data_IF_075661778130
#
_entry.id   IF_075661778130
#
_cell.length_a   1.000
_cell.length_b   1.000
_cell.length_c   1.000
_cell.angle_alpha   90.00
_cell.angle_beta   90.00
_cell.angle_gamma   90.00
#
_symmetry.space_group_name_H-M   'P 1'
#
loop_
_entity.id
_entity.type
_entity.pdbx_description
1 polymer ?
#
# COMPACT_ATOMS: atom_id res chain seq x y z
N UNK A 1 -49.34 -18.34 -31.14
CA UNK A 1 -47.97 -17.75 -32.16
C UNK A 1 -47.03 -18.01 -32.47
N UNK A 2 -46.84 -19.46 -33.14
CA UNK A 2 -47.23 -19.68 -34.24
C UNK A 2 -45.95 -19.62 -35.46
N UNK A 3 -45.80 -20.73 -35.66
CA UNK A 3 -43.92 -21.35 -36.55
C UNK A 3 -44.07 -20.25 -37.56
N UNK A 4 -44.57 -19.52 -37.77
CA UNK A 4 -44.18 -18.63 -39.12
C UNK A 4 -43.33 -17.27 -38.61
N UNK A 5 -42.75 -17.45 -37.63
CA UNK A 5 -41.81 -16.59 -37.14
C UNK A 5 -40.29 -16.86 -37.00
N UNK A 6 -40.74 -18.00 -36.88
CA UNK A 6 -38.82 -19.20 -36.62
C UNK A 6 -38.49 -19.67 -38.35
N UNK A 7 -39.45 -19.51 -38.70
CA UNK A 7 -39.10 -19.55 -40.40
C UNK A 7 -38.24 -18.30 -41.22
N UNK A 8 -38.50 -17.58 -40.81
CA UNK A 8 -38.13 -16.05 -41.55
C UNK A 8 -36.51 -15.72 -41.20
N UNK A 9 -36.15 -16.45 -39.94
CA UNK A 9 -34.77 -16.63 -39.51
C UNK A 9 -33.49 -17.68 -40.36
N UNK A 10 -34.45 -18.97 -41.05
CA UNK A 10 -33.58 -19.74 -41.45
C UNK A 10 -33.34 -19.45 -43.52
N UNK A 11 -34.31 -18.52 -43.93
CA UNK A 11 -34.16 -18.59 -45.26
C UNK A 11 -33.42 -16.95 -45.75
N UNK A 12 -32.58 -16.29 -44.63
CA UNK A 12 -31.39 -15.29 -44.69
C UNK A 12 -29.97 -16.14 -45.10
N UNK A 13 -29.79 -17.40 -45.12
CA UNK A 13 -28.59 -18.11 -44.59
C UNK A 13 -28.19 -18.74 -45.93
N UNK A 14 -28.51 -18.89 -47.00
CA UNK A 14 -28.34 -19.65 -47.91
C UNK A 14 -28.27 -19.22 -49.32
N UNK A 15 -27.56 -17.80 -48.98
CA UNK A 15 -26.42 -17.08 -50.34
C UNK A 15 -25.34 -16.86 -49.95
N UNK A 16 -24.09 -17.36 -50.52
CA UNK A 16 -23.30 -17.14 -50.05
C UNK A 16 -21.76 -17.59 -49.91
N UNK A 17 -21.59 -18.44 -50.33
CA UNK A 17 -20.04 -18.94 -49.99
C UNK A 17 -19.71 -18.85 -51.23
N UNK A 18 -17.51 -18.79 -51.24
CA UNK A 18 -16.60 -18.60 -50.34
C UNK A 18 -15.71 -17.56 -50.93
N UNK A 19 -14.61 -17.43 -50.17
CA UNK A 19 -12.95 -16.87 -50.30
C UNK A 19 -12.67 -15.83 -51.28
N UNK A 20 -12.09 -14.97 -50.60
CA UNK A 20 -10.78 -14.57 -50.80
C UNK A 20 -10.04 -13.95 -50.10
N UNK A 21 -9.19 -13.90 -49.37
CA UNK A 21 -7.43 -13.77 -48.98
C UNK A 21 -7.07 -12.48 -49.88
N UNK A 22 -6.81 -11.17 -49.22
CA UNK A 22 -5.77 -10.64 -49.55
C UNK A 22 -5.41 -9.60 -48.62
N UNK A 23 -4.46 -9.20 -48.41
CA UNK A 23 -3.55 -8.21 -47.09
C UNK A 23 -3.59 -6.99 -47.79
N UNK A 24 -4.01 -5.53 -47.43
CA UNK A 24 -3.38 -4.05 -47.37
C UNK A 24 -2.54 -4.07 -46.35
N UNK A 25 -1.53 -4.40 -46.37
CA UNK A 25 -0.25 -2.99 -46.65
C UNK A 25 -0.89 -1.65 -46.33
N UNK A 26 -0.66 -1.14 -45.24
CA UNK A 26 0.44 -0.31 -44.32
C UNK A 26 0.57 0.74 -45.32
N UNK A 27 0.40 2.00 -44.51
CA UNK A 27 1.38 3.53 -44.64
C UNK A 27 1.41 3.80 -43.18
N UNK A 28 2.85 4.03 -42.96
CA UNK A 28 3.67 4.40 -41.55
C UNK A 28 4.01 6.04 -42.05
N UNK A 29 3.75 6.62 -41.50
CA UNK A 29 3.79 8.08 -41.34
C UNK A 29 5.54 8.25 -40.31
N UNK A 30 6.39 8.66 -40.78
CA UNK A 30 7.58 8.92 -40.24
C UNK A 30 7.30 10.66 -39.74
N UNK A 31 7.47 10.35 -38.50
CA UNK A 31 7.99 11.96 -37.75
C UNK A 31 9.08 11.49 -36.85
N UNK A 32 10.12 11.86 -37.13
CA UNK A 32 11.44 12.18 -36.45
C UNK A 32 11.33 13.76 -35.20
N UNK A 33 11.41 12.93 -34.28
CA UNK A 33 11.44 13.93 -33.22
C UNK A 33 12.58 13.59 -32.38
N UNK A 34 13.28 14.31 -32.21
CA UNK A 34 15.06 14.04 -31.46
C UNK A 34 14.60 14.29 -30.05
N UNK A 35 14.63 12.98 -28.82
CA UNK A 35 15.09 13.34 -27.34
C UNK A 35 16.22 14.26 -26.92
N UNK A 36 15.97 14.81 -26.73
CA UNK A 36 17.02 15.75 -25.50
C UNK A 36 17.06 15.13 -24.84
N UNK A 37 18.09 14.18 -24.10
CA UNK A 37 18.71 13.82 -22.35
C UNK A 37 18.95 15.28 -21.26
N UNK A 38 18.12 15.44 -20.69
CA UNK A 38 18.71 15.79 -19.40
C UNK A 38 17.70 15.50 -18.17
N UNK A 39 18.94 14.42 -17.92
CA UNK A 39 19.46 14.19 -16.69
C UNK A 39 19.68 15.51 -16.22
N UNK A 40 19.22 16.13 -14.83
CA UNK A 40 19.54 15.54 -13.53
C UNK A 40 18.44 17.23 -12.33
N UNK A 41 18.93 16.55 -11.16
CA UNK A 41 17.66 17.26 -9.93
C UNK A 41 16.76 17.27 -9.55
N UNK A 42 15.87 16.08 -8.76
CA UNK A 42 15.86 16.57 -7.72
C UNK A 42 16.56 15.55 -6.40
N UNK A 43 16.88 16.54 -5.88
CA UNK A 43 17.47 15.78 -4.13
C UNK A 43 16.30 15.63 -3.53
N UNK A 44 16.63 14.32 -3.05
CA UNK A 44 16.26 14.70 -1.73
C UNK A 44 14.98 15.16 -0.95
N UNK A 45 13.92 14.35 -0.49
CA UNK A 45 12.93 15.17 0.64
C UNK A 45 11.85 14.06 1.04
N UNK A 46 12.52 12.75 1.08
CA UNK A 46 11.24 11.33 1.46
C UNK A 46 11.53 10.74 2.40
N UNK A 47 11.47 11.44 3.60
CA UNK A 47 11.51 10.71 5.43
C UNK A 47 11.19 9.09 4.55
N UNK A 48 11.81 8.20 5.87
CA UNK A 48 11.51 6.73 5.83
C UNK A 48 9.64 6.69 6.35
N UNK A 49 8.91 6.55 5.81
CA UNK A 49 7.70 6.32 6.75
C UNK A 49 7.81 5.29 7.86
N UNK A 50 8.05 5.41 8.89
CA UNK A 50 7.91 4.19 10.03
C UNK A 50 6.42 3.47 10.13
N UNK A 51 6.28 2.72 9.65
CA UNK A 51 5.07 1.57 9.84
C UNK A 51 5.14 0.89 11.09
N UNK A 52 6.39 0.33 11.55
CA UNK A 52 6.49 -0.48 12.61
C UNK A 52 6.79 -0.29 14.11
N UNK A 53 6.54 0.85 14.19
CA UNK A 53 6.42 1.00 15.82
C UNK A 53 5.52 1.10 16.96
N UNK A 54 4.44 -0.11 16.86
CA UNK A 54 2.95 -0.22 17.47
C UNK A 54 3.15 -1.36 17.98
N UNK A 55 4.18 -2.47 18.00
CA UNK A 55 3.83 -3.61 18.63
C UNK A 55 5.32 -3.88 19.46
N UNK A 56 5.67 -2.83 20.47
CA UNK A 56 6.23 -3.28 21.94
C UNK A 56 6.02 -2.14 22.95
N UNK A 57 4.85 -2.17 22.93
CA UNK A 57 4.46 -1.94 24.30
C UNK A 57 2.67 -3.29 24.85
N UNK A 58 4.33 -4.90 24.96
CA UNK A 58 3.38 -4.88 26.11
C UNK A 58 3.66 -4.94 27.53
N UNK A 59 2.18 -4.78 27.68
CA UNK A 59 1.84 -4.49 29.18
C UNK A 59 1.86 -5.74 29.69
N UNK A 60 3.43 -5.86 30.33
CA UNK A 60 3.26 -6.93 31.47
C UNK A 60 2.26 -6.48 32.60
N UNK A 61 0.97 -7.12 32.63
CA UNK A 61 0.39 -7.80 32.84
C UNK A 61 1.11 -8.04 34.52
N UNK A 62 1.54 -6.58 35.24
CA UNK A 62 2.15 -6.83 36.58
C UNK A 62 0.38 -7.62 37.64
N UNK A 63 0.98 -9.30 36.95
CA UNK A 63 -0.02 -10.21 37.89
C UNK A 63 0.48 -9.69 39.60
N UNK A 64 -0.57 -9.04 40.16
CA UNK A 64 -0.76 -8.64 41.45
C UNK A 64 0.03 -10.31 42.17
N UNK A 65 1.18 -10.21 42.32
CA UNK A 65 1.68 -10.77 43.56
C UNK A 65 1.55 -10.15 44.97
N UNK A 66 0.65 -10.66 45.13
CA UNK A 66 0.04 -10.47 46.84
C UNK A 66 1.79 -11.20 47.37
N UNK A 67 2.34 -10.65 47.70
CA UNK A 67 3.82 -10.19 48.62
C UNK A 67 3.00 -9.98 49.39
N UNK A 68 2.51 -10.95 50.63
CA UNK A 68 2.90 -10.66 52.05
C UNK A 68 3.92 -10.43 52.51
N UNK A 69 3.97 -9.11 52.15
CA UNK A 69 5.31 -8.85 52.67
C UNK A 69 4.63 -8.37 54.16
N UNK A 70 5.13 -8.69 55.36
CA UNK A 70 5.27 -8.20 56.28
C UNK A 70 5.80 -6.78 56.32
N UNK A 71 4.76 -6.09 56.48
CA UNK A 71 5.10 -4.63 57.12
C UNK A 71 4.99 -4.42 58.47
N UNK A 72 6.02 -5.23 59.54
CA UNK A 72 6.49 -4.44 60.61
C UNK A 72 6.75 -3.36 60.32
N UNK A 73 5.82 -2.39 60.56
CA UNK A 73 6.36 -1.06 60.54
C UNK A 73 5.39 -0.22 61.59
N UNK A 74 5.82 -0.16 63.05
CA UNK A 74 5.44 0.86 63.67
C UNK A 74 4.66 0.33 64.66
N UNK A 75 4.49 -0.75 65.41
CA UNK A 75 3.90 -1.01 66.65
C UNK A 75 4.91 0.00 67.75
N UNK A 76 4.89 1.52 67.17
CA UNK A 76 6.21 1.96 68.54
C UNK A 76 5.63 3.62 67.82
N UNK A 77 4.31 3.78 68.31
CA UNK A 77 4.30 5.30 69.01
C UNK A 77 2.82 5.61 69.06
N UNK A 78 1.79 4.47 68.91
CA UNK A 78 0.53 4.67 70.01
C UNK A 78 0.98 4.33 71.50
N UNK A 79 1.20 5.42 72.24
CA UNK A 79 1.74 4.95 74.20
C UNK A 79 0.53 3.46 74.38
N UNK A 80 1.33 2.75 74.45
CA UNK A 80 1.13 1.72 75.72
C UNK A 80 0.97 2.56 76.89
N UNK A 81 -0.30 2.80 76.76
CA UNK A 81 -1.23 3.34 77.92
C UNK A 81 -0.91 1.91 79.14
N UNK A 82 0.09 2.07 80.00
CA UNK A 82 0.98 1.60 81.44
C UNK A 82 -0.94 0.56 81.74
N UNK A 83 -1.11 -0.30 82.35
CA UNK A 83 -1.85 -1.28 82.78
C UNK A 83 -2.12 -0.67 84.27
N UNK A 84 -1.06 -0.32 84.76
CA UNK A 84 -0.86 0.50 86.18
C UNK A 84 -1.84 2.14 86.10
N UNK A 85 -1.99 2.85 85.20
CA UNK A 85 -2.42 3.98 84.91
C UNK A 85 -3.59 4.25 84.55
N UNK A 86 -4.73 3.72 84.92
CA UNK A 86 -6.20 3.82 84.78
C UNK A 86 -6.94 5.36 85.27
N UNK A 87 -6.32 6.02 85.98
CA UNK A 87 -6.72 7.12 86.91
C UNK A 87 -6.58 8.42 86.02
N UNK A 88 -5.82 8.75 84.82
CA UNK A 88 -5.24 10.05 84.40
C UNK A 88 -6.26 10.66 83.36
N UNK A 89 -7.25 10.29 83.13
CA UNK A 89 -8.03 10.92 81.97
C UNK A 89 -9.02 12.18 82.88
N UNK A 90 -9.00 12.96 83.48
CA UNK A 90 -9.77 13.59 83.77
C UNK A 90 -10.98 13.82 83.12
N UNK A 91 -11.55 13.55 81.87
CA UNK A 91 -12.52 13.40 81.08
C UNK A 91 -13.18 12.05 81.26
N UNK A 92 -12.31 11.13 81.44
CA UNK A 92 -12.75 9.63 81.44
C UNK A 92 -13.33 9.74 82.94
N UNK A 93 -12.84 10.19 83.86
CA UNK A 93 -12.85 9.76 85.27
C UNK A 93 -14.17 10.22 85.80
N UNK A 94 -14.30 12.16 84.94
CA UNK A 94 -15.99 12.62 85.15
C UNK A 94 -16.73 11.95 84.51
N UNK A 95 -16.73 11.32 83.63
CA UNK A 95 -17.85 10.44 82.56
C UNK A 95 -17.84 9.66 83.90
N UNK A 96 -16.96 8.97 84.31
CA UNK A 96 -17.54 7.45 85.33
C UNK A 96 -18.19 7.97 86.56
N UNK A 97 -17.63 9.03 86.99
CA UNK A 97 -18.27 9.82 88.21
C UNK A 97 -19.59 9.85 88.11
N UNK A 98 -20.11 10.56 86.70
CA UNK A 98 -21.52 10.53 86.02
C UNK A 98 -22.42 9.63 86.23
N UNK A 99 -21.74 8.72 85.63
CA UNK A 99 -22.49 7.32 85.31
C UNK A 99 -22.55 6.62 86.62
N UNK A 100 -21.56 6.36 87.51
CA UNK A 100 -21.76 5.44 88.78
C UNK A 100 -22.79 6.67 89.74
N UNK A 101 -22.95 7.81 89.65
CA UNK A 101 -23.97 8.71 90.39
C UNK A 101 -25.59 8.62 89.66
N UNK A 102 -25.35 8.83 88.35
CA UNK A 102 -26.80 8.03 87.91
C UNK A 102 -27.62 6.65 88.38
N UNK A 103 -26.64 5.61 88.00
CA UNK A 103 -26.39 4.52 88.36
C UNK A 103 -27.26 4.29 89.85
N UNK A 104 -26.44 5.29 90.89
CA UNK A 104 -27.21 5.40 92.31
C UNK A 104 -28.09 5.97 92.62
N UNK A 105 -28.51 7.08 91.67
CA UNK A 105 -30.15 7.18 91.78
C UNK A 105 -30.60 6.63 91.28
N UNK A 106 -31.16 6.05 89.91
CA UNK A 106 -31.68 5.07 89.43
C UNK A 106 -31.83 3.75 90.00
N UNK A 107 -31.13 2.88 90.60
CA UNK A 107 -31.16 1.71 90.93
C UNK A 107 -30.43 1.21 92.48
N UNK A 108 -29.97 2.60 92.76
CA UNK A 108 -29.71 2.63 94.39
C UNK A 108 -28.46 1.48 95.10
N UNK A 109 -27.98 0.99 93.97
CA UNK A 109 -26.52 -0.02 93.60
C UNK A 109 -25.55 0.86 94.41
N UNK A 110 -25.09 0.04 95.09
CA UNK A 110 -23.18 1.20 95.24
C UNK A 110 -22.42 0.40 94.56
N UNK A 111 -21.80 0.82 93.40
CA UNK A 111 -21.03 -0.30 92.43
C UNK A 111 -19.66 -0.50 92.62
N UNK A 112 -19.36 -1.92 92.54
CA UNK A 112 -17.63 -2.36 93.09
C UNK A 112 -16.88 -1.83 92.72
N UNK A 113 -15.35 -1.46 93.04
CA UNK A 113 -14.24 -0.48 91.94
C UNK A 113 -13.68 -1.60 91.23
N UNK A 114 -14.16 -2.73 90.84
CA UNK A 114 -13.49 -3.88 90.25
C UNK A 114 -14.18 -3.46 88.68
N UNK A 115 -16.00 -3.10 89.04
CA UNK A 115 -16.36 -2.59 87.89
C UNK A 115 -16.52 -1.82 87.05
N UNK A 116 -16.29 -0.39 88.07
CA UNK A 116 -15.54 1.05 87.88
C UNK A 116 -14.37 0.86 87.01
N UNK A 117 -13.50 0.09 87.22
CA UNK A 117 -12.09 0.17 86.38
C UNK A 117 -12.40 -0.94 84.85
N UNK A 118 -13.52 -1.85 85.31
CA UNK A 118 -13.91 -2.70 84.09
C UNK A 118 -14.52 -1.13 82.85
N UNK A 119 -15.46 -0.48 83.44
CA UNK A 119 -16.38 0.79 82.91
C UNK A 119 -15.08 1.52 82.64
N UNK A 120 -13.97 1.93 82.81
CA UNK A 120 -12.87 3.01 82.57
C UNK A 120 -12.15 2.39 81.50
N UNK A 121 -11.72 1.11 81.44
CA UNK A 121 -11.13 0.75 80.60
C UNK A 121 -11.74 0.59 79.15
N UNK A 122 -13.02 0.40 79.19
CA UNK A 122 -14.38 0.00 77.80
C UNK A 122 -14.66 1.75 77.57
N UNK A 123 -13.99 2.65 78.67
CA UNK A 123 -14.79 4.20 77.80
C UNK A 123 -13.35 4.46 76.93
N UNK A 124 -11.94 4.14 77.47
CA UNK A 124 -10.79 4.09 76.55
C UNK A 124 -10.70 3.66 75.77
N UNK A 125 -11.24 2.45 75.37
CA UNK A 125 -11.28 1.49 74.35
C UNK A 125 -12.20 1.77 73.33
N UNK A 126 -13.62 2.54 73.73
CA UNK A 126 -14.01 2.95 72.74
C UNK A 126 -13.69 4.17 71.99
N UNK A 127 -13.08 4.91 72.94
CA UNK A 127 -12.36 6.26 72.49
C UNK A 127 -11.20 6.13 71.31
N UNK A 128 -10.35 4.92 71.82
CA UNK A 128 -9.33 4.68 70.77
C UNK A 128 -10.01 4.10 69.26
N UNK A 129 -11.10 3.01 69.56
CA UNK A 129 -11.83 2.64 68.17
C UNK A 129 -12.73 4.02 67.96
N UNK A 130 -13.51 4.87 68.53
CA UNK A 130 -13.76 6.22 67.73
C UNK A 130 -12.38 6.99 67.25
N UNK A 131 -11.33 7.43 67.20
CA UNK A 131 -10.22 7.45 67.23
C UNK A 131 -9.70 6.77 66.05
N UNK A 132 -9.86 5.30 65.66
CA UNK A 132 -9.29 4.49 64.59
C UNK A 132 -10.68 4.73 63.74
N UNK A 133 -11.37 4.61 63.88
CA UNK A 133 -12.50 4.96 62.84
C UNK A 133 -12.48 6.15 62.36
N UNK A 134 -11.94 7.15 63.05
CA UNK A 134 -12.06 8.80 62.05
C UNK A 134 -11.15 8.28 61.09
N UNK A 135 -9.60 7.76 61.65
CA UNK A 135 -8.55 7.82 60.76
C UNK A 135 -8.38 6.73 59.35
N UNK A 136 -9.38 5.97 59.83
CA UNK A 136 -10.10 5.26 58.66
C UNK A 136 -11.10 5.65 57.42
N UNK A 137 -11.86 6.74 58.08
CA UNK A 137 -12.71 7.06 57.33
C UNK A 137 -11.81 8.57 56.40
N UNK A 138 -11.13 9.24 57.02
CA UNK A 138 -9.95 9.54 56.21
C UNK A 138 -9.18 9.43 55.10
N UNK A 139 -8.57 8.23 55.64
CA UNK A 139 -7.58 7.48 54.51
C UNK A 139 -8.55 7.34 53.44
N UNK A 140 -9.67 6.67 53.55
CA UNK A 140 -10.87 6.55 52.54
C UNK A 140 -11.36 7.69 51.91
N UNK A 141 -11.39 8.83 52.65
CA UNK A 141 -11.83 9.76 51.34
C UNK A 141 -10.31 10.62 50.82
N UNK A 142 -9.12 9.96 51.11
CA UNK A 142 -8.11 10.61 50.75
C UNK A 142 -7.90 9.66 50.20
N UNK A 143 -8.20 8.13 49.77
CA UNK A 143 -7.96 7.00 48.27
C UNK A 143 -9.12 7.49 47.32
N UNK A 144 -10.37 7.92 48.12
CA UNK A 144 -11.28 8.51 46.84
C UNK A 144 -11.27 9.77 45.85
N UNK A 145 -10.21 10.69 46.68
CA UNK A 145 -9.94 12.05 45.98
C UNK A 145 -8.62 11.37 44.97
N UNK A 146 -7.58 10.63 45.42
CA UNK A 146 -6.64 10.32 44.50
C UNK A 146 -7.79 9.62 43.62
N UNK A 147 -8.34 8.52 43.55
CA UNK A 147 -9.10 7.75 42.54
C UNK A 147 -9.78 8.76 41.70
N UNK A 148 -11.02 10.16 41.88
CA UNK A 148 -11.01 11.32 41.37
C UNK A 148 -10.52 12.14 40.18
N UNK A 149 -9.08 12.77 41.21
CA UNK A 149 -7.70 12.82 40.45
C UNK A 149 -7.25 11.83 38.96
N UNK A 150 -6.76 11.01 39.48
CA UNK A 150 -6.25 9.98 38.55
C UNK A 150 -7.27 9.54 37.45
N UNK A 151 -8.90 9.61 37.40
CA UNK A 151 -10.43 9.32 37.00
C UNK A 151 -10.04 10.82 35.49
N UNK A 152 -10.34 12.02 36.39
CA UNK A 152 -9.62 13.32 35.54
C UNK A 152 -8.43 13.24 34.54
N UNK A 153 -7.28 13.13 34.99
CA UNK A 153 -6.20 12.40 34.56
C UNK A 153 -6.17 11.57 33.21
N UNK A 154 -6.58 10.44 33.48
CA UNK A 154 -7.21 10.04 32.58
C UNK A 154 -8.03 10.27 31.10
N UNK A 155 -9.23 11.11 31.76
CA UNK A 155 -10.21 11.91 31.05
C UNK A 155 -9.48 12.56 30.00
N UNK A 156 -8.77 13.69 30.71
CA UNK A 156 -8.10 14.34 29.64
C UNK A 156 -6.96 14.06 28.88
N UNK A 157 -6.22 12.98 29.66
CA UNK A 157 -5.66 12.17 28.07
C UNK A 157 -6.06 11.71 27.38
N UNK A 158 -7.63 10.67 27.32
CA UNK A 158 -8.15 10.56 26.70
C UNK A 158 -8.16 11.24 25.20
N UNK A 159 -9.14 12.74 26.14
CA UNK A 159 -9.60 14.02 25.48
C UNK A 159 -8.23 14.26 23.90
N UNK A 160 -7.34 14.40 24.31
CA UNK A 160 -6.05 15.25 23.78
C UNK A 160 -6.05 14.16 22.93
N UNK A 161 -5.66 12.68 23.48
CA UNK A 161 -5.90 11.67 22.42
C UNK A 161 -7.05 11.65 21.40
N UNK A 162 -7.87 12.01 21.70
CA UNK A 162 -9.25 11.74 20.31
C UNK A 162 -8.93 13.31 19.68
N UNK A 163 -8.50 14.39 20.29
CA UNK A 163 -8.35 15.43 19.72
C UNK A 163 -7.05 15.48 18.59
N UNK A 164 -5.78 14.76 18.93
CA UNK A 164 -4.69 14.15 17.93
C UNK A 164 -5.45 13.84 16.88
N UNK A 165 -6.21 12.62 17.44
CA UNK A 165 -6.38 11.40 16.27
C UNK A 165 -7.47 12.28 15.29
N UNK A 166 -8.35 13.34 15.75
CA UNK A 166 -9.29 13.84 14.82
C UNK A 166 -8.18 14.85 13.66
N UNK A 167 -7.60 15.71 14.45
CA UNK A 167 -6.91 16.23 13.16
C UNK A 167 -5.66 15.25 12.37
N UNK A 168 -5.07 14.31 12.88
CA UNK A 168 -4.17 13.61 12.14
C UNK A 168 -5.35 12.90 10.83
N UNK A 169 -6.33 12.87 11.32
CA UNK A 169 -7.80 12.40 10.23
C UNK A 169 -8.13 13.71 9.55
N UNK A 170 -8.35 14.83 9.79
CA UNK A 170 -8.75 15.61 8.64
C UNK A 170 -7.04 16.20 7.93
N UNK A 171 -5.95 16.05 8.33
CA UNK A 171 -4.83 16.08 7.55
C UNK A 171 -4.55 15.32 6.36
N UNK A 172 -4.79 14.03 6.69
CA UNK A 172 -5.12 12.80 5.80
C UNK A 172 -6.34 12.90 4.66
N UNK A 173 -7.32 13.39 5.05
CA UNK A 173 -8.24 13.66 4.50
C UNK A 173 -8.06 14.96 3.63
N UNK A 174 -7.38 16.13 3.58
CA UNK A 174 -7.24 17.37 3.48
C UNK A 174 -6.28 16.76 2.11
N UNK A 175 -5.27 16.52 2.41
CA UNK A 175 -3.94 15.48 1.22
C UNK A 175 -4.48 14.38 0.68
N UNK A 176 -5.50 14.16 0.96
CA UNK A 176 -6.27 13.02 -0.10
C UNK A 176 -6.78 14.03 -1.24
N UNK A 177 -7.83 14.76 -0.64
CA UNK A 177 -8.22 15.40 -1.74
C UNK A 177 -7.43 16.26 -2.72
N UNK A 178 -6.80 16.99 -1.94
CA UNK A 178 -5.26 17.85 -2.75
C UNK A 178 -4.83 16.67 -3.78
N UNK A 179 -4.43 15.59 -3.53
CA UNK A 179 -4.00 14.43 -4.72
C UNK A 179 -5.33 13.67 -5.37
N UNK A 180 -6.46 14.27 -4.75
CA UNK A 180 -7.50 13.81 -5.71
C UNK A 180 -8.02 14.92 -6.97
N UNK A 181 -7.42 16.18 -6.51
CA UNK A 181 -7.65 17.42 -7.61
C UNK A 181 -6.15 17.45 -8.38
N UNK A 182 -5.42 17.04 -7.89
CA UNK A 182 -4.52 17.45 -8.88
C UNK A 182 -4.19 15.98 -10.16
N UNK A 183 -4.88 14.56 -9.72
CA UNK A 183 -5.25 13.81 -10.69
C UNK A 183 -6.28 14.10 -11.78
N UNK A 184 -7.63 14.99 -11.10
CA UNK A 184 -8.73 15.46 -11.92
C UNK A 184 -7.96 16.88 -13.02
N UNK A 185 -7.06 17.63 -12.34
CA UNK A 185 -6.54 18.80 -12.87
C UNK A 185 -5.58 17.92 -14.45
N UNK A 186 -4.42 16.84 -14.10
CA UNK A 186 -3.68 16.11 -15.04
C UNK A 186 -5.11 15.64 -16.25
N UNK A 187 -5.78 15.15 -15.75
CA UNK A 187 -6.81 14.28 -16.47
C UNK A 187 -7.71 15.16 -17.48
N UNK A 188 -8.31 16.90 -16.92
CA UNK A 188 -8.13 17.56 -17.76
C UNK A 188 -7.00 18.07 -18.70
N UNK A 189 -5.93 18.03 -18.48
CA UNK A 189 -5.04 18.79 -19.12
C UNK A 189 -5.08 17.79 -20.66
N UNK A 190 -4.79 16.37 -20.57
CA UNK A 190 -4.52 15.02 -20.92
C UNK A 190 -6.16 15.43 -21.63
N UNK A 191 -7.01 15.21 -21.23
CA UNK A 191 -8.58 15.62 -22.34
C UNK A 191 -8.61 16.78 -23.23
N UNK A 192 -8.11 17.78 -22.48
CA UNK A 192 -7.71 19.23 -23.69
C UNK A 192 -6.87 18.66 -24.50
N UNK A 193 -5.89 18.33 -24.21
CA UNK A 193 -4.63 17.86 -25.56
C UNK A 193 -5.36 17.03 -26.50
N UNK A 194 -6.04 15.93 -26.05
CA UNK A 194 -6.78 15.10 -26.95
C UNK A 194 -8.14 15.72 -27.67
N UNK A 195 -8.07 16.38 -26.88
CA UNK A 195 -9.55 17.56 -27.86
C UNK A 195 -8.74 17.90 -28.73
N UNK A 196 -7.78 19.04 -28.41
CA UNK A 196 -7.19 20.10 -29.60
C UNK A 196 -6.52 19.09 -30.78
N UNK A 197 -5.97 17.38 -30.58
CA UNK A 197 -5.71 16.74 -31.20
C UNK A 197 -6.19 16.46 -32.39
N UNK A 198 -7.88 15.71 -31.62
CA UNK A 198 -9.01 15.39 -32.74
C UNK A 198 -9.20 16.73 -33.39
N UNK A 199 -9.62 17.73 -33.14
CA UNK A 199 -9.86 18.84 -34.03
C UNK A 199 -8.58 19.37 -34.57
N UNK A 200 -7.50 19.02 -34.84
CA UNK A 200 -6.26 19.54 -35.99
C UNK A 200 -6.48 18.10 -36.66
N UNK A 201 -6.77 16.74 -36.53
CA UNK A 201 -7.03 15.72 -37.84
C UNK A 201 -8.44 15.78 -38.04
N UNK A 202 -9.45 16.45 -37.39
CA UNK A 202 -10.74 16.76 -38.12
C UNK A 202 -10.74 18.27 -39.18
N UNK A 203 -9.85 18.87 -38.81
CA UNK A 203 -10.03 20.08 -39.82
C UNK A 203 -8.87 19.37 -41.48
N UNK A 204 -8.00 18.30 -40.74
CA UNK A 204 -7.13 18.24 -41.76
C UNK A 204 -7.83 17.27 -42.94
N UNK A 205 -8.70 16.20 -42.22
CA UNK A 205 -10.04 15.81 -42.99
C UNK A 205 -10.63 16.51 -43.78
N UNK A 206 -11.31 17.53 -43.44
CA UNK A 206 -12.41 18.46 -43.80
C UNK A 206 -11.38 19.27 -44.91
N UNK A 207 -10.64 19.72 -44.82
CA UNK A 207 -9.67 20.44 -45.99
C UNK A 207 -9.24 18.81 -46.78
N UNK A 208 -8.69 17.86 -46.36
CA UNK A 208 -8.79 16.55 -47.76
C UNK A 208 -10.03 16.63 -48.16
N UNK A 209 -11.17 15.84 -47.44
CA UNK A 209 -12.43 16.51 -48.29
C UNK A 209 -12.95 17.39 -49.23
N UNK A 210 -12.52 18.62 -49.03
CA UNK A 210 -13.08 19.68 -49.74
C UNK A 210 -12.14 19.87 -51.29
N UNK A 211 -10.45 19.62 -50.78
CA UNK A 211 -9.99 18.97 -51.98
C UNK A 211 -10.47 18.00 -53.20
N UNK A 212 -10.76 17.06 -52.20
CA UNK A 212 -11.51 16.09 -53.40
C UNK A 212 -12.81 16.44 -53.70
N UNK A 213 -13.58 17.34 -52.87
CA UNK A 213 -14.72 17.71 -54.04
C UNK A 213 -14.44 18.30 -54.60
N UNK A 214 -13.55 19.52 -54.51
CA UNK A 214 -13.27 20.48 -55.85
C UNK A 214 -12.81 20.21 -56.65
N UNK A 215 -11.84 18.94 -56.68
CA UNK A 215 -10.96 17.96 -57.67
C UNK A 215 -12.06 17.36 -58.46
N UNK A 216 -13.39 16.65 -58.23
CA UNK A 216 -14.50 15.82 -58.32
C UNK A 216 -15.26 17.38 -59.24
N UNK A 217 -15.46 18.09 -58.91
CA UNK A 217 -15.87 19.43 -58.96
C UNK A 217 -15.53 19.76 -60.29
N UNK A 218 -14.07 20.20 -60.86
CA UNK A 218 -13.45 20.41 -61.52
C UNK A 218 -13.48 19.28 -63.01
N UNK A 219 -13.07 17.97 -62.33
CA UNK A 219 -13.13 16.85 -63.57
C UNK A 219 -14.47 16.92 -64.04
N UNK A 220 -15.66 17.31 -63.43
CA UNK A 220 -17.15 17.14 -63.86
C UNK A 220 -17.00 18.75 -65.16
N UNK A 221 -16.51 19.84 -64.84
CA UNK A 221 -16.91 21.24 -65.49
C UNK A 221 -15.80 20.74 -66.54
N UNK A 222 -14.55 19.98 -66.26
CA UNK A 222 -14.35 19.69 -67.92
C UNK A 222 -14.82 19.20 -68.56
N UNK A 223 -15.48 18.40 -68.06
CA UNK A 223 -16.22 17.27 -69.18
C UNK A 223 -17.58 17.77 -69.36
N UNK A 224 -18.35 18.60 -69.00
CA UNK A 224 -19.32 19.38 -69.18
C UNK A 224 -18.46 20.27 -70.61
N UNK A 225 -17.46 20.96 -70.06
CA UNK A 225 -17.02 21.83 -71.45
C UNK A 225 -16.85 21.20 -72.76
N UNK A 226 -15.94 19.94 -72.74
CA UNK A 226 -15.40 19.05 -73.55
C UNK A 226 -16.96 18.64 -74.44
N UNK A 227 -18.01 18.39 -73.78
CA UNK A 227 -19.62 17.15 -74.64
C UNK A 227 -19.68 19.05 -74.90
N UNK A 228 -19.59 20.14 -74.78
CA UNK A 228 -19.95 21.15 -75.37
C UNK A 228 -19.26 21.53 -76.12
N UNK A 229 -17.78 21.24 -75.93
CA UNK A 229 -17.27 21.83 -77.67
C UNK A 229 -17.16 20.16 -78.60
N UNK A 230 -17.62 18.98 -77.93
CA UNK A 230 -17.86 18.34 -79.15
C UNK A 230 -19.33 18.23 -80.05
N UNK A 231 -20.16 19.07 -79.36
CA UNK A 231 -21.46 19.56 -79.41
C UNK A 231 -21.76 20.26 -80.53
N UNK A 232 -20.64 21.21 -80.39
CA UNK A 232 -20.09 22.49 -81.88
C UNK A 232 -19.55 22.11 -82.52
N UNK A 233 -18.64 20.97 -82.67
CA UNK A 233 -17.81 20.68 -83.28
C UNK A 233 -18.72 19.54 -84.37
N UNK A 234 -19.72 18.74 -83.63
CA UNK A 234 -20.92 17.56 -84.90
C UNK A 234 -21.97 19.15 -85.30
N UNK A 235 -21.93 19.99 -84.87
CA UNK A 235 -22.94 21.12 -85.16
C UNK A 235 -22.16 21.83 -86.50
N UNK A 236 -20.78 21.88 -86.48
CA UNK A 236 -20.03 22.45 -87.71
C UNK A 236 -19.89 21.35 -88.55
N UNK A 237 -19.99 20.06 -88.48
CA UNK A 237 -19.74 19.02 -89.19
C UNK A 237 -20.95 19.22 -90.28
N UNK A 238 -22.07 18.63 -89.25
CA UNK A 238 -23.44 19.16 -89.80
C UNK A 238 -24.02 20.38 -91.03
N UNK A 239 -23.35 21.30 -90.54
CA UNK A 239 -23.83 22.46 -91.63
C UNK A 239 -22.47 22.46 -92.36
N UNK A 240 -21.57 22.02 -92.77
CA UNK A 240 -20.00 21.72 -93.98
C UNK A 240 -21.65 20.47 -94.37
N UNK A 241 -21.71 19.10 -94.02
CA UNK A 241 -21.97 18.38 -94.62
C UNK A 241 -23.71 18.86 -95.70
N UNK A 242 -24.11 19.79 -94.82
CA UNK A 242 -25.93 20.12 -95.49
C UNK A 242 -24.66 21.33 -96.79
N UNK A 243 -24.05 22.30 -96.78
CA UNK A 243 -23.38 23.08 -97.29
C UNK A 243 -22.87 22.02 -98.46
N UNK A 244 -22.27 21.54 -98.58
CA UNK A 244 -21.80 20.16 -99.65
C UNK A 244 -23.32 19.30 -100.26
N UNK A 245 -24.12 18.98 -99.51
CA UNK A 245 -25.09 18.31 -99.97
C UNK A 245 -26.03 19.26 -100.90
N UNK A 246 -25.65 20.62 -100.91
CA UNK A 246 -26.83 21.92 -101.63
C UNK A 246 -25.86 21.91 -102.50
N UNK A 247 -24.70 21.66 -102.65
CA UNK A 247 -23.13 22.14 -103.82
C UNK A 247 -23.38 20.90 -104.67
N UNK A 248 -23.72 19.99 -104.25
CA UNK A 248 -23.71 18.27 -104.89
C UNK A 248 -25.38 18.54 -105.82
N UNK A 249 -26.41 18.78 -104.94
CA UNK A 249 -27.74 18.44 -105.67
C UNK A 249 -27.87 19.91 -106.80
N UNK A 250 -27.01 20.64 -106.79
CA UNK A 250 -26.80 22.00 -107.74
C UNK A 250 -25.98 21.17 -108.92
N UNK A 251 -24.77 20.65 -108.69
CA UNK A 251 -23.95 20.01 -109.75
C UNK A 251 -24.68 18.44 -110.47
N UNK A 252 -25.43 17.85 -109.53
CA UNK A 252 -26.81 16.55 -109.98
C UNK A 252 -27.91 17.26 -110.98
N UNK A 253 -28.42 18.14 -110.81
CA UNK A 253 -29.22 19.08 -111.99
C UNK A 253 -28.01 19.41 -113.81
N UNK A 254 -26.95 19.74 -112.98
CA UNK A 254 -26.50 19.96 -114.26
C UNK A 254 -25.90 18.51 -114.96
N UNK A 255 -25.45 17.52 -114.69
CA UNK A 255 -25.02 16.46 -115.16
C UNK A 255 -26.35 15.17 -115.29
N UNK A 256 -27.41 15.44 -114.67
CA UNK A 256 -28.68 14.97 -115.28
C UNK A 256 -28.97 15.50 -116.78
N UNK A 257 -28.85 16.97 -117.06
CA UNK A 257 -29.37 17.28 -118.52
C UNK A 257 -27.90 16.78 -119.37
N UNK A 258 -26.87 16.11 -119.02
CA UNK A 258 -25.48 16.14 -119.60
C UNK A 258 -25.37 14.70 -120.21
N UNK A 259 -26.10 13.95 -118.99
CA UNK A 259 -26.67 12.09 -119.11
C UNK A 259 -27.52 11.86 -119.88
N UNK A 260 -28.88 12.54 -120.33
CA UNK A 260 -29.54 12.21 -121.53
C UNK A 260 -29.03 12.55 -122.60
N UNK A 261 -28.10 13.39 -122.80
CA UNK A 261 -27.79 13.42 -124.01
C UNK A 261 -26.54 12.69 -124.85
N UNK A 262 -26.25 11.76 -123.82
CA UNK A 262 -24.45 10.77 -123.69
C UNK A 262 -25.41 9.28 -123.53
N UNK A 263 -26.61 8.70 -123.19
CA UNK A 263 -26.96 7.60 -123.17
C UNK A 263 -27.50 7.08 -124.40
N UNK A 264 -28.02 7.43 -125.68
CA UNK A 264 -28.22 7.72 -126.69
C UNK A 264 -27.11 6.86 -128.00
N UNK A 265 -25.49 6.89 -127.53
CA UNK A 265 -24.72 6.75 -128.25
C UNK A 265 -23.31 5.48 -128.01
N UNK A 266 -23.74 4.51 -127.20
CA UNK A 266 -22.91 3.98 -126.36
C UNK A 266 -23.22 2.13 -126.35
N UNK A 267 -25.41 2.24 -126.48
CA UNK A 267 -25.15 0.78 -126.22
C UNK A 267 -25.09 -0.37 -127.43
N UNK A 268 -24.66 -0.78 -128.41
CA UNK A 268 -24.36 -1.31 -129.41
C UNK A 268 -23.29 -1.97 -129.72
N UNK A 269 -21.97 -2.00 -128.88
CA UNK A 269 -20.76 -2.46 -129.67
C UNK A 269 -20.21 -3.37 -128.02
N UNK A 270 -20.70 -3.62 -126.96
CA UNK A 270 -19.65 -4.18 -125.70
C UNK A 270 -20.58 -5.52 -125.47
N UNK A 271 -21.43 -6.47 -126.05
CA UNK A 271 -21.45 -7.50 -125.89
C UNK A 271 -21.23 -8.99 -126.49
N UNK A 272 -20.57 -8.54 -127.45
CA UNK A 272 -19.75 -9.88 -128.12
C UNK A 272 -18.89 -10.07 -128.27
N UNK A 273 -17.90 -9.61 -127.21
CA UNK A 273 -16.50 -9.59 -126.76
C UNK A 273 -16.34 -10.22 -125.20
N UNK A 274 -16.83 -10.56 -124.62
CA UNK A 274 -16.59 -11.13 -123.28
C UNK A 274 -16.85 -12.48 -123.02
N UNK A 275 -17.38 -13.40 -123.67
CA UNK A 275 -17.58 -14.73 -124.11
C UNK A 275 -16.35 -15.40 -124.04
N UNK A 276 -15.66 -15.16 -124.44
CA UNK A 276 -14.49 -15.75 -125.05
C UNK A 276 -13.14 -16.07 -124.26
N UNK A 277 -13.07 -14.91 -122.82
CA UNK A 277 -12.56 -15.03 -121.71
C UNK A 277 -12.04 -15.78 -120.65
N UNK A 278 -13.47 -16.23 -120.50
CA UNK A 278 -13.85 -16.63 -119.47
C UNK A 278 -13.29 -18.57 -118.61
N UNK A 279 -12.57 -19.00 -120.18
CA UNK A 279 -12.35 -20.58 -120.01
C UNK A 279 -10.98 -20.41 -120.05
N UNK A 280 -9.64 -19.61 -120.35
CA UNK A 280 -8.27 -19.57 -119.68
C UNK A 280 -8.40 -19.08 -118.49
N UNK A 281 -9.05 -18.17 -117.71
CA UNK A 281 -8.94 -17.67 -116.39
C UNK A 281 -9.03 -18.82 -115.18
N UNK A 282 -9.71 -19.69 -115.30
CA UNK A 282 -10.04 -20.78 -114.91
C UNK A 282 -8.89 -21.76 -114.69
N UNK A 283 -8.23 -22.26 -114.90
CA UNK A 283 -7.16 -23.37 -115.18
C UNK A 283 -5.82 -22.31 -114.28
N UNK A 284 -5.70 -21.40 -114.62
CA UNK A 284 -4.31 -20.04 -114.13
C UNK A 284 -5.17 -19.98 -112.34
N UNK A 285 -6.41 -19.79 -112.30
CA UNK A 285 -6.81 -19.66 -110.83
C UNK A 285 -6.87 -20.62 -109.86
N UNK A 286 -6.85 -22.44 -110.08
CA UNK A 286 -6.82 -23.18 -109.58
C UNK A 286 -5.15 -23.05 -109.43
N UNK A 287 -4.24 -23.16 -109.65
CA UNK A 287 -2.86 -23.06 -109.56
C UNK A 287 -2.56 -22.09 -108.38
N UNK A 288 -3.17 -20.62 -108.65
CA UNK A 288 -3.04 -19.34 -107.64
C UNK A 288 -3.62 -19.75 -106.55
N UNK A 289 -5.01 -20.47 -106.75
CA UNK A 289 -5.33 -21.13 -105.07
C UNK A 289 -4.58 -22.16 -104.44
N UNK A 290 -4.21 -22.54 -105.08
CA UNK A 290 -3.24 -23.37 -104.49
C UNK A 290 -1.87 -23.41 -103.74
N UNK A 291 -1.31 -22.45 -104.20
CA UNK A 291 -0.23 -21.24 -103.65
C UNK A 291 -0.71 -20.95 -102.35
N UNK A 292 -1.46 -19.92 -102.65
CA UNK A 292 -1.92 -18.61 -102.12
C UNK A 292 -2.61 -20.09 -100.74
N UNK A 293 -3.11 -20.81 -100.91
CA UNK A 293 -3.79 -21.73 -100.08
C UNK A 293 -2.63 -22.61 -98.67
N UNK A 294 -1.35 -22.55 -99.39
CA UNK A 294 0.02 -22.88 -99.07
C UNK A 294 0.33 -21.96 -97.78
N UNK A 295 0.60 -20.68 -98.80
CA UNK A 295 1.21 -19.31 -98.07
C UNK A 295 0.23 -18.82 -97.10
N UNK A 296 -1.14 -19.13 -97.27
CA UNK A 296 -1.80 -19.13 -95.91
C UNK A 296 -1.86 -19.89 -94.49
N UNK A 297 -1.45 -21.05 -94.92
CA UNK A 297 -1.18 -22.27 -93.99
C UNK A 297 0.47 -22.32 -93.42
N UNK A 298 0.96 -21.38 -93.82
CA UNK A 298 2.18 -21.49 -93.33
C UNK A 298 2.23 -20.13 -92.62
N UNK A 299 1.31 -19.00 -92.80
CA UNK A 299 1.55 -17.48 -91.98
C UNK A 299 0.46 -17.93 -91.31
N UNK A 300 -0.66 -19.17 -90.75
CA UNK A 300 -1.55 -19.15 -89.48
C UNK A 300 -0.19 -20.21 -88.69
N UNK A 301 0.22 -21.32 -88.98
CA UNK A 301 1.67 -21.75 -88.51
C UNK A 301 2.41 -20.77 -87.90
N UNK A 302 2.91 -19.68 -88.21
CA UNK A 302 3.49 -19.00 -87.90
C UNK A 302 3.08 -17.83 -87.21
N UNK A 303 1.77 -17.67 -87.56
CA UNK A 303 0.66 -16.62 -86.37
C UNK A 303 0.67 -17.74 -85.23
N UNK A 304 0.09 -18.96 -85.17
CA UNK A 304 0.75 -19.75 -83.89
C UNK A 304 1.42 -20.03 -83.32
N UNK A 305 3.03 -20.10 -84.02
CA UNK A 305 4.01 -19.84 -83.15
C UNK A 305 4.24 -18.55 -82.34
N UNK A 306 4.30 -17.97 -82.77
CA UNK A 306 4.33 -16.12 -82.34
C UNK A 306 2.83 -16.00 -81.10
N UNK A 307 1.79 -16.45 -81.24
CA UNK A 307 0.73 -16.76 -79.98
C UNK A 307 1.80 -17.58 -79.13
N UNK A 308 2.32 -19.25 -79.64
CA UNK A 308 2.70 -19.99 -78.18
C UNK A 308 3.96 -19.20 -77.88
N UNK A 309 4.75 -18.48 -78.32
CA UNK A 309 5.51 -17.91 -77.54
C UNK A 309 5.17 -16.28 -76.67
N UNK A 310 4.61 -15.51 -77.22
CA UNK A 310 3.84 -14.62 -76.53
C UNK A 310 3.01 -15.32 -75.16
N UNK A 311 2.64 -16.21 -75.07
CA UNK A 311 1.71 -16.82 -74.10
C UNK A 311 2.96 -17.32 -73.27
N UNK A 312 4.39 -17.90 -73.67
CA UNK A 312 5.16 -18.70 -72.71
C UNK A 312 5.57 -17.22 -72.51
N UNK A 313 6.13 -16.68 -72.78
CA UNK A 313 6.52 -14.90 -72.09
C UNK A 313 5.59 -14.60 -70.48
N UNK A 314 4.65 -14.06 -71.18
CA UNK A 314 3.41 -14.10 -70.15
C UNK A 314 3.58 -14.92 -69.29
N UNK A 315 3.27 -16.26 -69.28
CA UNK A 315 3.52 -17.35 -68.27
C UNK A 315 5.01 -17.20 -67.49
N UNK A 316 6.41 -17.03 -67.89
CA UNK A 316 7.36 -17.07 -67.54
C UNK A 316 7.09 -15.18 -66.40
N UNK A 317 6.65 -14.39 -67.39
CA UNK A 317 6.51 -13.01 -66.25
C UNK A 317 5.51 -12.94 -65.51
N UNK A 318 4.33 -13.98 -65.25
CA UNK A 318 3.49 -14.02 -64.17
C UNK A 318 4.29 -15.15 -63.28
N UNK A 319 5.08 -15.90 -63.60
CA UNK A 319 6.14 -16.69 -62.44
C UNK A 319 6.94 -15.78 -61.70
N UNK A 320 7.64 -14.84 -62.44
CA UNK A 320 8.46 -14.04 -61.75
C UNK A 320 7.90 -13.37 -61.01
N UNK A 321 7.36 -12.58 -61.26
CA UNK A 321 6.03 -11.56 -60.82
C UNK A 321 5.55 -12.05 -58.99
N UNK A 322 4.99 -13.57 -59.26
CA UNK A 322 4.49 -14.48 -58.33
C UNK A 322 6.01 -14.73 -57.38
N UNK A 323 6.88 -15.42 -57.47
CA UNK A 323 8.38 -15.27 -56.89
C UNK A 323 8.88 -13.92 -56.32
N UNK A 324 9.01 -12.88 -56.83
CA UNK A 324 9.32 -11.50 -56.31
C UNK A 324 8.02 -11.18 -55.33
N UNK A 325 7.17 -11.30 -55.37
CA UNK A 325 6.44 -11.45 -54.17
C UNK A 325 6.08 -12.00 -53.05
N UNK A 326 6.37 -13.57 -53.03
CA UNK A 326 6.89 -14.27 -52.12
C UNK A 326 8.46 -13.61 -51.49
N UNK A 327 9.08 -13.71 -52.29
CA UNK A 327 10.62 -12.81 -51.84
C UNK A 327 9.83 -11.64 -51.22
N UNK A 328 9.74 -10.52 -51.16
CA UNK A 328 9.05 -9.88 -50.85
C UNK A 328 8.30 -9.89 -49.43
N UNK A 329 7.59 -11.18 -49.51
CA UNK A 329 6.65 -11.32 -48.22
C UNK A 329 8.06 -12.43 -47.13
N UNK A 330 8.70 -13.12 -47.41
CA UNK A 330 9.77 -13.60 -46.51
C UNK A 330 10.69 -12.46 -45.73
N UNK A 331 10.99 -11.78 -46.80
CA UNK A 331 11.78 -10.67 -46.45
C UNK A 331 11.19 -9.52 -45.11
N UNK A 332 9.84 -9.22 -45.66
CA UNK A 332 8.58 -8.51 -44.82
C UNK A 332 8.69 -9.40 -43.06
N UNK A 333 8.19 -10.85 -43.38
CA UNK A 333 8.44 -11.34 -41.94
C UNK A 333 10.01 -11.87 -41.49
N UNK A 334 10.98 -11.87 -41.98
CA UNK A 334 12.33 -12.05 -41.25
C UNK A 334 12.74 -10.59 -40.79
N UNK A 335 12.01 -9.71 -41.27
CA UNK A 335 12.32 -8.25 -40.53
C UNK A 335 11.76 -7.87 -39.39
N UNK A 336 10.26 -8.37 -38.97
CA UNK A 336 9.10 -8.55 -38.53
C UNK A 336 9.63 -9.43 -37.21
N UNK A 337 10.39 -10.94 -36.92
CA UNK A 337 11.06 -11.94 -36.39
C UNK A 337 12.18 -11.10 -35.92
N UNK A 338 13.26 -10.29 -36.84
CA UNK A 338 14.28 -9.70 -35.84
C UNK A 338 13.37 -8.56 -34.73
N UNK A 339 12.61 -7.72 -35.22
CA UNK A 339 11.55 -6.69 -34.46
C UNK A 339 11.84 -7.78 -33.46
N UNK A 340 10.62 -8.30 -33.49
CA UNK A 340 9.98 -9.36 -32.28
C UNK A 340 10.97 -10.12 -31.63
N UNK A 341 12.31 -10.64 -31.59
CA UNK A 341 13.25 -10.90 -31.33
C UNK A 341 13.83 -9.65 -30.57
N UNK A 342 13.99 -8.57 -31.25
CA UNK A 342 14.94 -7.56 -30.09
C UNK A 342 14.06 -6.93 -29.11
N UNK A 343 12.16 -6.82 -29.52
CA UNK A 343 11.82 -6.72 -28.34
C UNK A 343 11.16 -7.83 -27.28
N UNK A 344 11.49 -9.11 -27.32
CA UNK A 344 11.54 -10.13 -26.63
C UNK A 344 12.85 -10.12 -26.11
N UNK A 345 14.26 -9.58 -26.22
CA UNK A 345 15.51 -9.44 -26.01
C UNK A 345 15.44 -8.37 -24.76
N UNK A 346 14.43 -7.20 -24.73
CA UNK A 346 14.74 -5.98 -24.20
C UNK A 346 14.02 -6.39 -22.96
N UNK A 347 12.55 -6.93 -23.16
CA UNK A 347 11.25 -7.91 -21.97
C UNK A 347 12.47 -8.58 -21.06
N UNK A 348 13.00 -9.40 -21.46
CA UNK A 348 13.85 -10.20 -20.82
C UNK A 348 14.82 -9.65 -19.84
N UNK A 349 15.52 -8.61 -20.74
CA UNK A 349 16.38 -8.20 -19.74
C UNK A 349 15.49 -6.72 -18.60
N UNK A 350 14.58 -6.61 -18.83
CA UNK A 350 14.00 -5.60 -18.33
C UNK A 350 13.30 -6.99 -17.32
N UNK A 351 13.01 -7.95 -17.06
CA UNK A 351 12.89 -9.20 -16.70
C UNK A 351 14.09 -9.26 -15.61
N UNK A 352 14.99 -9.50 -15.91
CA UNK A 352 16.27 -9.95 -15.29
C UNK A 352 16.94 -8.94 -14.18
N UNK A 353 16.33 -7.52 -14.67
CA UNK A 353 17.12 -6.38 -13.67
C UNK A 353 15.94 -6.23 -11.98
N UNK A 354 14.69 -6.21 -12.64
CA UNK A 354 13.23 -6.50 -11.61
C UNK A 354 13.84 -7.70 -11.24
N UNK A 355 14.12 -8.94 -11.51
CA UNK A 355 14.43 -10.07 -10.36
C UNK A 355 15.76 -9.87 -9.48
N UNK A 356 16.52 -9.15 -10.42
CA UNK A 356 17.80 -8.20 -9.36
C UNK A 356 17.48 -7.87 -8.31
N UNK A 357 16.87 -7.16 -8.77
CA UNK A 357 16.19 -5.78 -7.64
C UNK A 357 15.38 -6.01 -6.52
N UNK A 358 14.68 -7.22 -7.22
CA UNK A 358 13.40 -7.70 -5.79
C UNK A 358 14.53 -8.36 -4.71
N UNK A 359 15.39 -9.21 -5.60
CA UNK A 359 16.52 -10.03 -4.62
C UNK A 359 16.95 -9.50 -3.99
N UNK A 360 17.58 -8.11 -4.25
CA UNK A 360 18.22 -7.47 -3.59
C UNK A 360 17.93 -6.55 -2.32
N UNK A 361 15.99 -6.25 -2.39
CA UNK A 361 15.59 -5.72 -1.95
C UNK A 361 15.17 -6.87 -0.87
N UNK A 362 14.97 -8.15 -0.50
CA UNK A 362 14.94 -9.09 -0.08
C UNK A 362 16.06 -9.14 0.88
N UNK A 363 17.12 -9.31 0.38
CA UNK A 363 18.31 -9.50 1.17
C UNK A 363 18.83 -8.54 1.89
N UNK A 364 18.25 -7.18 1.25
CA UNK A 364 18.34 -5.92 2.33
C UNK A 364 17.50 -5.96 3.95
N UNK A 365 16.09 -6.40 3.26
CA UNK A 365 15.01 -6.51 4.36
C UNK A 365 15.73 -7.11 5.15
N UNK A 366 16.40 -8.75 4.86
CA UNK A 366 16.27 -9.66 5.70
C UNK A 366 17.77 -9.04 6.70
N UNK A 367 18.72 -8.52 6.11
CA UNK A 367 19.88 -7.95 6.80
C UNK A 367 19.13 -6.72 8.39
N UNK A 368 18.11 -6.46 7.31
CA UNK A 368 17.85 -5.33 8.46
C UNK A 368 16.80 -6.23 9.34
N UNK A 369 15.84 -6.92 9.38
CA UNK A 369 15.26 -7.74 10.46
C UNK A 369 16.36 -8.15 11.69
N UNK A 370 17.38 -8.76 10.68
CA UNK A 370 18.92 -9.29 11.17
C UNK A 370 19.00 -8.49 12.47
N UNK A 371 19.62 -7.26 12.15
CA UNK A 371 20.51 -6.31 13.22
C UNK A 371 18.91 -6.32 13.78
N UNK A 372 17.81 -5.74 13.66
CA UNK A 372 16.66 -5.16 14.69
C UNK A 372 16.87 -6.54 15.78
N UNK A 373 16.68 -7.95 15.44
CA UNK A 373 16.87 -9.17 15.97
C UNK A 373 18.19 -8.86 16.98
N UNK A 374 19.57 -8.61 16.40
CA UNK A 374 20.62 -8.36 17.02
C UNK A 374 20.55 -7.47 18.03
N UNK A 375 20.05 -6.52 17.77
CA UNK A 375 19.81 -5.24 18.70
C UNK A 375 19.24 -5.56 19.77
N UNK A 376 17.75 -6.21 20.07
CA UNK A 376 16.93 -6.88 20.49
C UNK A 376 17.02 -7.47 21.05
N UNK A 377 18.04 -8.29 21.03
CA UNK A 377 18.66 -9.52 21.81
C UNK A 377 20.08 -8.81 22.77
N UNK A 378 20.73 -8.08 22.30
CA UNK A 378 21.67 -7.14 23.10
C UNK A 378 21.20 -6.24 23.98
N UNK A 379 19.86 -5.74 24.15
CA UNK A 379 19.15 -4.83 24.93
C UNK A 379 18.43 -5.75 25.89
N UNK A 380 18.09 -6.64 25.34
CA UNK A 380 17.67 -7.89 26.46
C UNK A 380 18.48 -8.59 27.64
N UNK A 381 19.40 -8.78 26.82
CA UNK A 381 20.90 -8.93 27.37
C UNK A 381 21.25 -8.19 28.91
N UNK A 382 21.23 -6.79 28.37
CA UNK A 382 21.69 -5.74 29.09
C UNK A 382 21.26 -5.30 29.94
N UNK A 383 19.32 -5.31 30.07
CA UNK A 383 18.21 -5.00 30.66
C UNK A 383 18.72 -6.28 31.72
N UNK A 384 18.69 -7.67 31.54
CA UNK A 384 19.01 -9.01 32.53
C UNK A 384 20.27 -8.60 33.24
N UNK A 385 21.27 -8.34 32.54
CA UNK A 385 22.58 -8.01 33.22
C UNK A 385 22.05 -7.24 34.36
N UNK A 386 22.02 -6.01 33.74
CA UNK A 386 21.27 -4.51 35.21
C UNK A 386 20.22 -4.97 36.22
N UNK A 387 19.15 -5.87 36.09
CA UNK A 387 18.24 -6.31 36.74
C UNK A 387 19.23 -7.19 37.71
N UNK A 388 20.09 -7.95 37.61
CA UNK A 388 20.87 -8.86 38.44
C UNK A 388 21.84 -7.78 39.50
N UNK A 389 22.53 -7.17 38.39
CA UNK A 389 23.39 -6.06 39.14
C UNK A 389 22.71 -5.36 40.74
N UNK A 390 21.40 -4.59 40.16
CA UNK A 390 20.46 -4.28 40.86
C UNK A 390 20.41 -5.11 41.86
N UNK A 391 19.37 -6.38 41.79
CA UNK A 391 19.45 -7.25 42.57
C UNK A 391 20.60 -8.15 43.79
N UNK A 392 21.86 -7.89 43.30
CA UNK A 392 22.71 -7.75 44.05
C UNK A 392 23.35 -6.84 44.68
N UNK A 393 23.43 -5.70 44.39
CA UNK A 393 23.54 -4.78 45.29
C UNK A 393 21.70 -4.22 46.62
N UNK A 394 21.25 -4.45 45.80
CA UNK A 394 19.93 -4.26 47.05
C UNK A 394 20.04 -5.32 47.92
N UNK A 395 20.53 -6.76 47.27
CA UNK A 395 21.14 -7.99 48.43
C UNK A 395 22.25 -7.25 49.55
N UNK A 396 23.42 -6.86 49.25
CA UNK A 396 24.41 -6.86 49.61
C UNK A 396 24.05 -5.44 50.71
N UNK A 397 23.33 -4.82 50.08
CA UNK A 397 22.75 -3.47 51.06
C UNK A 397 21.69 -4.04 52.19
N UNK A 398 20.96 -4.82 51.80
CA UNK A 398 19.94 -5.30 52.83
C UNK A 398 20.68 -6.63 53.87
N UNK A 399 22.18 -6.77 53.52
CA UNK A 399 23.09 -7.87 54.48
C UNK A 399 23.47 -6.99 55.71
N UNK A 400 24.00 -5.90 54.97
CA UNK A 400 24.58 -4.82 56.17
C UNK A 400 23.61 -4.08 56.94
N UNK A 401 22.28 -3.83 56.46
CA UNK A 401 21.31 -3.64 57.46
C UNK A 401 21.42 -4.40 58.37
N UNK A 402 21.00 -6.07 57.90
CA UNK A 402 21.13 -6.55 59.43
C UNK A 402 22.10 -7.38 59.89
N UNK A 403 23.32 -6.66 59.44
CA UNK A 403 24.67 -6.70 59.92
C UNK A 403 24.55 -5.91 61.35
N UNK A 404 24.56 -4.94 61.04
CA UNK A 404 24.46 -3.37 61.93
C UNK A 404 22.88 -3.39 62.80
N UNK A 405 22.12 -4.12 62.74
CA UNK A 405 21.13 -4.25 63.60
C UNK A 405 21.47 -5.35 64.49
N UNK A 406 22.01 -6.98 64.14
CA UNK A 406 22.87 -7.58 64.73
C UNK A 406 23.65 -7.01 66.16
N UNK A 407 24.72 -6.33 65.35
CA UNK A 407 25.96 -5.58 66.18
C UNK A 407 25.10 -4.61 67.14
N UNK A 408 24.06 -3.61 66.98
CA UNK A 408 23.08 -3.19 67.73
C UNK A 408 22.86 -3.70 69.10
N UNK A 409 22.02 -4.84 68.55
CA UNK A 409 21.25 -6.00 69.38
C UNK A 409 21.92 -6.40 70.46
N UNK A 410 23.39 -6.87 69.72
CA UNK A 410 24.50 -7.33 70.40
C UNK A 410 25.24 -6.66 71.31
N UNK A 411 25.30 -5.09 71.29
CA UNK A 411 25.72 -4.18 72.01
C UNK A 411 24.64 -3.74 73.19
N UNK A 412 23.34 -3.70 73.00
CA UNK A 412 22.79 -3.42 73.74
C UNK A 412 22.38 -4.79 74.71
N UNK A 413 22.19 -5.78 73.89
CA UNK A 413 22.51 -7.23 75.03
C UNK A 413 23.73 -7.11 76.24
N UNK A 414 25.20 -6.90 75.63
CA UNK A 414 25.98 -6.61 76.55
C UNK A 414 25.90 -5.18 77.52
N UNK A 415 25.58 -3.88 77.36
CA UNK A 415 25.38 -3.50 78.12
C UNK A 415 24.70 -3.37 79.23
N UNK A 416 23.06 -4.08 78.65
CA UNK A 416 22.22 -4.96 80.28
C UNK A 416 22.85 -6.19 80.92
N UNK A 417 24.27 -6.82 80.28
CA UNK A 417 24.54 -7.69 80.81
C UNK A 417 25.75 -7.13 82.19
N UNK A 418 26.36 -6.28 81.54
CA UNK A 418 27.05 -5.11 82.62
C UNK A 418 26.57 -4.32 83.25
N UNK A 419 25.54 -4.26 83.27
CA UNK A 419 24.47 -3.34 84.18
C UNK A 419 24.08 -4.55 85.68
N UNK A 420 23.49 -5.84 84.85
CA UNK A 420 23.36 -6.97 86.11
C UNK A 420 24.88 -7.58 86.58
N UNK A 421 25.92 -7.42 85.97
CA UNK A 421 26.81 -7.36 86.35
C UNK A 421 27.17 -6.24 87.82
N UNK A 422 26.90 -5.25 87.38
CA UNK A 422 26.95 -4.41 88.61
C UNK A 422 26.36 -4.82 89.63
N UNK A 423 24.79 -4.70 89.22
CA UNK A 423 24.18 -4.99 90.66
C UNK A 423 24.35 -6.60 91.10
N UNK A 424 24.74 -7.51 90.85
CA UNK A 424 25.35 -8.61 91.16
C UNK A 424 26.73 -8.05 91.89
N UNK A 425 27.82 -7.57 91.79
CA UNK A 425 28.76 -7.32 92.13
C UNK A 425 29.07 -6.22 93.33
N UNK A 426 27.39 -5.32 93.08
CA UNK A 426 26.99 -4.30 94.67
C UNK A 426 26.41 -5.31 95.57
N UNK A 427 25.75 -5.99 94.71
CA UNK A 427 24.97 -7.29 96.13
C UNK A 427 26.20 -7.93 96.91
N UNK A 428 27.33 -8.61 96.35
CA UNK A 428 28.57 -9.34 96.50
C UNK A 428 28.94 -8.64 97.75
N UNK A 429 29.97 -6.71 97.14
CA UNK A 429 30.18 -6.23 97.93
C UNK A 429 29.10 -6.01 99.60
N UNK A 430 27.88 -5.92 99.56
CA UNK A 430 27.43 -5.71 100.74
C UNK A 430 27.43 -6.79 101.62
N UNK A 431 27.40 -7.87 100.55
CA UNK A 431 27.23 -9.67 101.59
C UNK A 431 28.82 -8.89 101.77
N UNK A 432 30.09 -8.93 101.23
CA UNK A 432 31.43 -9.14 102.02
C UNK A 432 31.60 -8.19 103.18
N UNK A 433 31.33 -6.88 102.79
CA UNK A 433 30.81 -5.90 103.71
C UNK A 433 30.49 -6.37 105.16
N UNK A 434 29.42 -7.29 105.17
CA UNK A 434 28.44 -7.63 106.33
C UNK A 434 29.55 -8.97 106.90
N UNK A 435 29.97 -9.30 106.03
CA UNK A 435 30.99 -10.43 106.49
C UNK A 435 31.90 -9.83 107.60
N UNK A 436 32.39 -8.96 106.60
CA UNK A 436 33.85 -8.60 107.35
C UNK A 436 33.10 -7.95 109.09
N UNK A 437 32.18 -7.21 108.45
CA UNK A 437 31.70 -6.90 109.97
C UNK A 437 31.15 -7.87 111.23
N UNK A 438 30.80 -8.87 110.70
CA UNK A 438 30.27 -10.12 111.27
C UNK A 438 31.67 -10.86 112.09
N UNK A 439 32.69 -10.68 111.12
CA UNK A 439 33.93 -11.44 111.47
C UNK A 439 34.89 -10.50 112.44
N UNK A 440 34.50 -8.84 112.77
CA UNK A 440 35.26 -8.00 113.44
C UNK A 440 34.40 -8.39 114.66
N UNK A 441 32.97 -8.55 114.68
CA UNK A 441 32.13 -8.53 115.75
C UNK A 441 32.67 -9.97 116.74
N UNK A 442 32.86 -11.53 115.91
CA UNK A 442 33.47 -12.43 116.54
C UNK A 442 34.76 -11.83 117.06
N UNK A 443 35.41 -11.23 116.47
CA UNK A 443 37.12 -11.55 117.11
C UNK A 443 37.19 -10.36 117.80
N UNK A 444 35.90 -9.26 118.61
CA UNK A 444 35.78 -8.40 119.43
C UNK A 444 35.41 -9.27 120.05
N UNK A 445 34.24 -10.15 120.57
CA UNK A 445 33.90 -11.33 121.14
C UNK A 445 34.54 -12.05 121.66
N UNK A 446 35.16 -12.87 120.53
CA UNK A 446 36.68 -13.24 121.23
C UNK A 446 37.59 -12.53 122.09
N UNK A 447 37.86 -11.62 121.72
CA UNK A 447 39.05 -10.65 122.50
C UNK A 447 38.46 -10.80 123.59
N UNK A 448 37.01 -10.38 123.66
CA UNK A 448 36.52 -9.78 124.90
C UNK A 448 36.58 -10.84 125.89
N UNK A 449 36.31 -12.51 125.11
CA UNK A 449 36.43 -13.62 126.21
C UNK A 449 37.95 -13.69 126.52
N UNK A 450 38.64 -14.08 125.51
CA UNK A 450 40.46 -13.93 126.22
C UNK A 450 40.55 -12.71 127.44
N UNK A 451 39.91 -11.93 127.21
CA UNK A 451 40.10 -10.68 128.38
C UNK A 451 39.58 -11.37 129.65
N UNK A 452 38.46 -11.94 129.12
CA UNK A 452 37.41 -12.29 130.49
C UNK A 452 38.09 -13.73 131.00
N UNK A 453 38.88 -14.84 130.19
CA UNK A 453 40.06 -15.74 130.65
C UNK A 453 40.66 -15.18 131.55
N UNK A 454 41.63 -13.82 130.93
CA UNK A 454 42.22 -13.64 131.77
C UNK A 454 42.28 -12.95 133.21
N UNK A 455 41.34 -11.73 132.58
CA UNK A 455 40.42 -11.43 134.26
C UNK A 455 40.07 -12.51 135.18
N UNK A 456 39.49 -13.34 134.36
CA UNK A 456 39.29 -14.85 135.62
C UNK A 456 40.11 -15.98 134.77
N UNK A 457 40.74 -15.97 135.61
CA UNK A 457 41.52 -17.26 135.23
C UNK A 457 40.81 -18.14 136.21
N UNK A 458 40.35 -19.23 135.90
CA UNK A 458 39.80 -21.08 136.02
C UNK A 458 40.23 -20.65 137.66
N UNK A 459 39.26 -20.79 138.97
CA UNK A 459 38.98 -21.88 140.10
C UNK A 459 38.78 -22.71 139.56
N UNK A 460 39.54 -23.71 139.34
CA UNK A 460 39.81 -25.05 139.86
C UNK A 460 39.00 -25.21 141.16
#
# INVERSE_FOLDING_TARGET
>A
MCREERNKLIQADEDRWPSSKKHSKVTPSNSHIKLHDDESAIQEKAGPFAYADLCFKGKSVSRSSCSAGIRDLDRSTVGSFSLGDLRHSSATEKTLEKLTKDIKKEMSVTIPERDRKIAALMLVRHQEEKSRLKLCHKEEQERQEARRQEEVQRAEAEKQRRRKLRHSMRRWHEELEVRRRLRECEEKQKAGQLEQEVQMQEDRWRRLKEEVEAHRRGKRETAKKEAVERKRHQERLLRHKEEVEKRVLEKEKQVAMEREQKARRSKCLQEDKERQRLQEENRKELLRCILMRQQKELQVEEEEAQKRSILETKLQNSCKRRAEIVEARIRELQERATQEEKQIQRAQRRAKIQDLQEVTHKQILYELSQRRMEKATQHALVQSRNKVQQTHQYNKHRQLCHQRLRERMQTEEEAMRKVREGYVGMKEWKRERLRRQREQIQEEAQRLTRALIIKYPSYE
#
